data_IF_816771186625
#
_entry.id   IF_816771186625
#
_cell.length_a   1.000
_cell.length_b   1.000
_cell.length_c   1.000
_cell.angle_alpha   90.00
_cell.angle_beta   90.00
_cell.angle_gamma   90.00
#
_symmetry.space_group_name_H-M   'P 1'
#
loop_
_entity.id
_entity.type
_entity.pdbx_description
1 polymer ?
#
# COMPACT_ATOMS: atom_id res chain seq x y z
N UNK A 1 10.89 -1.73 -14.34
CA UNK A 1 10.17 -3.08 -13.40
C UNK A 1 8.83 -2.72 -13.46
N UNK A 2 8.16 -4.23 -13.07
CA UNK A 2 6.27 -3.36 -13.83
C UNK A 2 6.22 -3.13 -12.05
N UNK A 3 5.35 -2.85 -11.09
CA UNK A 3 4.53 -2.51 -9.73
C UNK A 3 3.98 -3.98 -9.66
N UNK A 4 4.35 -4.42 -8.09
CA UNK A 4 3.61 -5.62 -7.56
C UNK A 4 2.11 -5.12 -7.62
N UNK A 5 1.49 -6.08 -8.27
CA UNK A 5 0.11 -5.75 -8.34
C UNK A 5 -1.30 -6.22 -7.32
N UNK A 6 -1.79 -5.23 -7.37
CA UNK A 6 -2.76 -5.40 -5.90
C UNK A 6 -3.12 -6.54 -6.39
N UNK A 7 -3.94 -7.39 -5.13
CA UNK A 7 -4.94 -8.73 -5.69
C UNK A 7 -6.10 -7.92 -6.05
N UNK A 8 -7.43 -8.55 -6.57
CA UNK A 8 -8.48 -8.48 -6.85
C UNK A 8 -9.52 -8.15 -6.16
N UNK A 9 -9.48 -9.07 -4.67
CA UNK A 9 -10.24 -8.46 -3.72
C UNK A 9 -10.10 -7.02 -3.04
N UNK A 10 -8.90 -6.24 -3.22
CA UNK A 10 -9.31 -5.01 -2.94
C UNK A 10 -9.75 -4.14 -3.57
N UNK A 11 -10.31 -4.57 -4.70
CA UNK A 11 -11.22 -3.65 -5.12
C UNK A 11 -12.44 -3.34 -4.84
N UNK A 12 -13.01 -4.85 -3.62
CA UNK A 12 -14.10 -4.77 -3.31
C UNK A 12 -14.57 -4.38 -2.42
N UNK A 13 -13.19 -3.30 -1.90
CA UNK A 13 -13.72 -2.28 -0.21
C UNK A 13 -13.98 -1.17 -1.08
N UNK A 14 -14.90 -0.28 -0.02
CA UNK A 14 -15.00 1.05 -0.57
C UNK A 14 -13.98 1.89 -1.15
N UNK A 15 -12.66 1.55 -1.32
CA UNK A 15 -11.24 2.11 -1.41
C UNK A 15 -11.29 2.26 -3.14
N UNK A 16 -10.88 2.90 -3.61
CA UNK A 16 -10.39 2.84 -5.09
C UNK A 16 -8.99 3.29 -5.00
N UNK A 17 -7.94 2.28 -5.87
CA UNK A 17 -6.44 2.18 -5.89
C UNK A 17 -6.65 2.50 -7.73
N UNK A 18 -5.62 3.98 -7.76
CA UNK A 18 -4.91 4.60 -8.61
C UNK A 18 -3.38 3.85 -8.89
N UNK A 19 -2.60 3.48 -10.00
CA UNK A 19 -1.31 3.75 -9.83
C UNK A 19 -0.96 4.90 -10.51
N UNK A 20 0.36 5.02 -9.68
CA UNK A 20 1.01 6.09 -9.94
C UNK A 20 1.99 5.63 -11.12
N UNK A 21 2.27 7.19 -12.19
CA UNK A 21 2.76 7.04 -12.96
C UNK A 21 3.99 7.16 -12.54
N UNK A 22 5.27 5.97 -13.25
CA UNK A 22 6.35 6.31 -13.05
C UNK A 22 6.95 5.60 -11.62
N UNK A 23 6.30 4.75 -11.14
CA UNK A 23 6.68 3.75 -9.89
C UNK A 23 5.86 2.78 -9.36
N UNK A 24 6.29 2.50 -7.81
CA UNK A 24 5.61 1.03 -7.69
C UNK A 24 4.42 1.06 -6.44
N UNK A 25 3.95 2.39 -6.76
CA UNK A 25 2.80 3.01 -5.79
C UNK A 25 1.27 2.88 -6.59
N UNK A 26 1.10 2.96 -5.51
CA UNK A 26 -0.73 2.77 -5.83
C UNK A 26 -1.50 4.44 -4.83
N UNK A 27 -2.21 5.44 -5.50
CA UNK A 27 -2.61 6.40 -4.67
C UNK A 27 -4.02 5.32 -4.24
N UNK A 28 -4.26 5.87 -3.08
CA UNK A 28 -5.73 5.33 -2.24
C UNK A 28 -6.90 6.01 -2.08
N UNK A 29 -7.42 6.20 -2.78
CA UNK A 29 -9.24 7.20 -1.96
C UNK A 29 -10.24 6.30 -1.63
N UNK A 30 -10.63 6.92 -0.46
CA UNK A 30 -11.81 6.13 -0.15
C UNK A 30 -12.71 7.47 0.07
N UNK A 31 -14.07 7.49 0.26
CA UNK A 31 -15.11 8.78 0.43
C UNK A 31 -15.48 8.93 1.62
N UNK A 32 -14.69 10.01 2.34
CA UNK A 32 -14.75 10.99 3.19
C UNK A 32 -13.65 10.70 4.36
N UNK A 33 -12.83 10.09 3.49
CA UNK A 33 -11.16 10.20 4.01
C UNK A 33 -9.75 10.90 3.02
N UNK A 34 -8.98 10.68 3.75
CA UNK A 34 -7.67 11.71 3.25
C UNK A 34 -7.42 10.37 2.26
N UNK A 35 -6.58 10.99 1.10
CA UNK A 35 -6.05 9.87 -0.03
C UNK A 35 -4.77 9.78 0.78
N UNK A 36 -4.44 8.36 0.39
CA UNK A 36 -2.78 7.90 0.74
C UNK A 36 -2.36 7.32 -0.72
N UNK A 37 -1.09 6.74 -0.45
CA UNK A 37 -0.34 6.36 -1.10
C UNK A 37 0.65 4.63 -0.37
N UNK A 38 0.11 3.91 -1.14
CA UNK A 38 0.80 2.72 -0.71
C UNK A 38 2.07 2.03 -1.76
N UNK A 39 2.33 1.02 -1.38
CA UNK A 39 3.39 0.12 -2.05
C UNK A 39 3.62 -0.96 -0.84
N UNK A 40 4.54 -2.18 -1.57
CA UNK A 40 5.00 -3.19 -1.02
C UNK A 40 6.67 -3.17 -1.95
N UNK A 41 7.01 -3.44 -0.59
CA UNK A 41 8.51 -3.60 -1.18
C UNK A 41 9.55 -5.05 -0.46
N UNK A 42 10.27 -5.52 -1.39
CA UNK A 42 10.79 -6.56 -1.17
C UNK A 42 12.28 -6.18 0.22
N UNK A 43 11.92 -7.13 1.13
CA UNK A 43 13.48 -6.45 2.05
C UNK A 43 14.70 -7.84 1.42
N UNK A 44 15.53 -7.66 2.41
CA UNK A 44 17.14 -8.16 2.25
C UNK A 44 16.62 -9.76 2.68
N UNK A 45 16.14 -10.28 3.22
CA UNK A 45 15.44 -11.38 3.66
C UNK A 45 14.59 -12.29 2.55
N UNK A 46 14.03 -11.12 1.64
CA UNK A 46 13.57 -12.03 0.78
C UNK A 46 11.79 -11.54 0.76
N UNK A 47 11.18 -11.37 2.37
CA UNK A 47 10.10 -11.09 2.59
C UNK A 47 9.85 -9.87 1.59
N UNK A 48 8.29 -9.64 2.23
CA UNK A 48 7.96 -8.05 1.46
C UNK A 48 7.36 -7.30 3.27
N UNK A 49 7.74 -5.99 2.61
CA UNK A 49 7.23 -4.96 4.12
C UNK A 49 6.00 -4.27 3.23
N UNK A 50 5.21 -3.78 3.75
CA UNK A 50 4.08 -2.91 3.37
C UNK A 50 4.51 -1.63 3.69
N UNK A 51 4.24 -0.68 2.93
CA UNK A 51 4.46 0.82 2.91
C UNK A 51 3.25 1.59 2.84
N UNK A 52 2.94 3.01 3.76
CA UNK A 52 2.43 4.13 3.50
C UNK A 52 2.90 5.38 3.45
N UNK A 53 2.09 6.37 2.41
CA UNK A 53 2.87 7.64 3.03
C UNK A 53 1.76 8.70 2.37
N UNK A 54 1.75 9.48 2.86
CA UNK A 54 0.35 10.59 2.98
C UNK A 54 0.69 11.42 1.89
N UNK A 55 1.85 12.02 0.98
CA UNK A 55 1.89 12.10 -0.60
C UNK A 55 2.67 11.93 -1.51
N UNK A 56 2.81 11.70 -2.68
CA UNK A 56 3.13 11.37 -3.40
C UNK A 56 4.78 11.11 -3.51
N UNK A 57 5.29 12.33 -3.36
CA UNK A 57 6.70 12.74 -2.99
C UNK A 57 7.15 12.71 -1.50
N UNK A 58 5.76 12.21 -0.87
CA UNK A 58 6.17 12.18 0.38
C UNK A 58 6.89 11.31 1.57
N UNK A 59 7.70 11.30 2.67
CA UNK A 59 8.20 10.35 3.46
C UNK A 59 7.08 8.96 3.40
N UNK A 60 7.79 8.20 3.82
CA UNK A 60 6.95 6.80 4.50
C UNK A 60 6.75 6.84 5.88
N UNK A 61 5.24 7.38 5.89
CA UNK A 61 4.71 7.62 7.27
C UNK A 61 4.50 6.37 8.08
N UNK A 62 4.16 5.24 7.26
CA UNK A 62 4.20 4.05 8.51
C UNK A 62 4.62 2.77 7.28
N UNK A 63 5.79 2.05 7.83
CA UNK A 63 6.26 0.49 7.31
C UNK A 63 6.28 -0.82 8.67
N UNK A 64 5.71 -1.74 7.54
CA UNK A 64 6.07 -2.75 8.33
C UNK A 64 7.21 -3.25 8.88
N UNK A 65 7.86 -4.08 9.39
CA UNK A 65 8.92 -5.39 9.24
C UNK A 65 8.37 -6.21 8.15
N UNK A 66 10.03 -6.15 6.76
CA UNK A 66 9.64 -7.74 6.21
C UNK A 66 9.20 -8.85 6.80
N UNK A 67 8.40 -9.02 6.99
CA UNK A 67 7.81 -10.28 7.43
C UNK A 67 6.64 -11.44 6.56
N UNK A 68 6.63 -10.52 5.30
CA UNK A 68 5.39 -11.28 4.61
C UNK A 68 5.79 -11.91 3.67
N UNK A 69 5.86 -13.18 3.74
CA UNK A 69 6.54 -14.25 2.55
C UNK A 69 5.68 -14.05 1.59
N UNK A 70 4.57 -13.77 1.27
CA UNK A 70 3.87 -13.59 0.22
C UNK A 70 3.52 -11.95 -0.48
N UNK A 71 3.18 -11.68 -1.21
CA UNK A 71 2.58 -10.44 -1.87
C UNK A 71 1.45 -10.22 -1.31
N UNK A 72 0.09 -10.99 -1.72
CA UNK A 72 -1.12 -11.26 -1.14
C UNK A 72 -1.13 -10.51 0.55
N UNK A 73 -0.84 -11.24 1.30
CA UNK A 73 -0.33 -10.24 2.58
C UNK A 73 0.14 -9.13 2.94
N UNK A 74 0.77 -9.05 2.27
CA UNK A 74 1.96 -7.70 2.33
C UNK A 74 0.77 -6.98 1.78
N UNK A 75 -0.08 -7.03 0.52
CA UNK A 75 -1.10 -6.20 0.15
C UNK A 75 -1.91 -5.27 1.31
N UNK A 76 -2.20 -6.68 2.21
CA UNK A 76 -3.01 -6.68 3.18
C UNK A 76 -2.41 -5.52 4.29
N UNK A 77 -1.47 -5.92 4.29
CA UNK A 77 -1.19 -5.05 5.46
C UNK A 77 -1.04 -3.31 5.30
N UNK A 78 -0.66 -3.06 3.62
CA UNK A 78 -0.34 -1.91 3.39
C UNK A 78 -1.82 -1.23 3.24
N UNK A 79 -3.24 -2.03 3.66
CA UNK A 79 -4.35 -1.62 3.40
C UNK A 79 -4.51 -1.45 4.79
N UNK A 80 -4.14 -2.04 5.79
CA UNK A 80 -4.27 -2.17 7.56
C UNK A 80 -3.50 -0.73 8.00
N UNK A 81 -2.61 -0.42 7.13
CA UNK A 81 -1.64 0.81 7.84
C UNK A 81 -2.77 1.75 7.31
N UNK A 82 -3.40 1.55 6.08
CA UNK A 82 -4.14 2.91 5.96
C UNK A 82 -5.62 2.95 6.60
N UNK A 83 -5.76 2.08 6.42
CA UNK A 83 -7.17 2.01 7.58
C UNK A 83 -6.57 2.42 9.20
N UNK A 84 -6.01 1.93 9.32
CA UNK A 84 -5.25 2.13 11.45
C UNK A 84 -4.74 3.70 10.66
N UNK A 85 -4.02 4.68 9.58
CA UNK A 85 -3.90 6.10 9.78
C UNK A 85 -4.66 6.73 9.11
N UNK A 86 -5.61 6.60 8.50
CA UNK A 86 -5.86 7.46 7.78
C UNK A 86 -7.42 7.45 8.21
N UNK A 87 -8.61 6.28 8.05
CA UNK A 87 -9.37 6.04 8.93
C UNK A 87 -9.76 6.46 10.65
N UNK A 88 -10.42 7.28 10.51
CA UNK A 88 -10.82 7.71 12.08
C UNK A 88 -12.50 7.25 12.18
#
# INVERSE_FOLDING_TARGET
MNPPVPPYWFTQRQAKLTPVEGGDWYRLTAPNQEEAYITVRQGENGCYAAVLRRAADGPDTAVTEPIYDNLPDAWGAAFELYRREVVV
#
